data_IF_266065371537
#
_entry.id   IF_266065371537
#
_cell.length_a   1.000
_cell.length_b   1.000
_cell.length_c   1.000
_cell.angle_alpha   90.00
_cell.angle_beta   90.00
_cell.angle_gamma   90.00
#
_symmetry.space_group_name_H-M   'P 1'
#
loop_
_entity.id
_entity.type
_entity.pdbx_description
1 polymer ?
#
# COMPACT_ATOMS: atom_id res chain seq x y z
N UNK A 1 -7.01 34.59 14.53
CA UNK A 1 -6.10 33.56 14.96
C UNK A 1 -5.22 32.67 13.98
N UNK A 2 -4.19 32.90 13.44
CA UNK A 2 -3.50 31.75 12.18
C UNK A 2 -2.51 31.40 12.88
N UNK A 3 -2.80 29.95 13.25
CA UNK A 3 -1.53 29.10 13.55
C UNK A 3 -0.47 29.48 12.87
N UNK A 4 0.50 29.38 13.25
CA UNK A 4 2.17 29.46 12.30
C UNK A 4 2.91 27.69 12.70
N UNK A 5 2.29 27.30 12.07
CA UNK A 5 2.67 26.29 11.41
C UNK A 5 4.20 26.45 11.32
N UNK A 6 4.99 25.91 12.23
CA UNK A 6 6.43 25.40 11.97
C UNK A 6 7.04 24.46 11.30
N UNK A 7 8.40 24.90 10.59
CA UNK A 7 9.04 23.45 9.80
C UNK A 7 9.16 22.24 10.51
N UNK A 8 8.43 22.14 11.79
CA UNK A 8 9.12 21.20 12.76
C UNK A 8 7.89 20.15 13.10
N UNK A 9 6.15 21.14 12.31
CA UNK A 9 5.20 20.85 12.40
C UNK A 9 4.70 20.13 10.90
N UNK A 10 5.86 19.94 10.03
CA UNK A 10 5.49 19.28 8.78
C UNK A 10 6.69 18.18 8.96
N UNK A 11 6.07 16.78 8.63
CA UNK A 11 6.33 15.35 8.68
C UNK A 11 7.61 15.20 7.68
N UNK A 12 8.82 14.75 7.68
CA UNK A 12 9.39 14.40 7.29
C UNK A 12 9.44 13.46 5.88
N UNK A 13 10.28 13.39 4.86
CA UNK A 13 9.88 12.15 3.75
C UNK A 13 10.03 10.70 4.61
N UNK A 14 10.64 10.95 5.43
CA UNK A 14 11.48 9.65 6.28
C UNK A 14 10.17 8.89 7.21
N UNK A 15 9.76 9.83 7.93
CA UNK A 15 8.87 9.66 8.97
C UNK A 15 7.42 9.26 7.94
N UNK A 16 7.47 10.04 6.93
CA UNK A 16 5.82 9.48 5.93
C UNK A 16 5.98 8.19 5.28
N UNK A 17 7.29 8.11 4.38
CA UNK A 17 8.29 6.29 4.29
C UNK A 17 7.89 5.52 5.37
N UNK A 18 8.38 5.53 6.70
CA UNK A 18 8.45 4.96 7.73
C UNK A 18 6.79 4.45 8.06
N UNK A 19 5.67 5.63 8.08
CA UNK A 19 4.83 5.15 8.33
C UNK A 19 3.67 4.42 7.64
N UNK A 20 4.08 4.88 5.73
CA UNK A 20 3.82 3.93 5.23
C UNK A 20 3.92 2.77 5.02
N UNK A 21 5.04 2.04 5.14
CA UNK A 21 5.64 1.14 5.65
C UNK A 21 5.20 0.70 6.45
N UNK A 22 5.00 0.64 7.35
CA UNK A 22 4.77 0.30 8.55
C UNK A 22 2.74 -0.18 8.63
N UNK A 23 2.05 0.14 8.25
CA UNK A 23 1.22 0.66 7.88
C UNK A 23 0.44 -0.33 7.00
N UNK A 24 1.16 -0.49 6.12
CA UNK A 24 1.33 -1.98 4.87
C UNK A 24 1.29 -2.72 5.45
N UNK A 25 2.39 -2.86 6.17
CA UNK A 25 2.90 -4.24 6.65
C UNK A 25 1.89 -4.73 7.44
N UNK A 26 1.19 -4.08 8.65
CA UNK A 26 -0.01 -4.17 9.21
C UNK A 26 -1.43 -4.69 8.20
N UNK A 27 -1.69 -4.11 7.72
CA UNK A 27 -2.22 -4.33 6.51
C UNK A 27 -2.24 -5.60 5.94
N UNK A 28 -0.98 -6.20 5.67
CA UNK A 28 -0.96 -7.83 4.72
C UNK A 28 -0.99 -8.58 6.41
N UNK A 29 -0.37 -8.43 6.97
CA UNK A 29 -1.18 -9.58 8.48
C UNK A 29 -2.36 -9.65 8.59
N UNK A 30 -3.13 -8.46 8.35
CA UNK A 30 -4.71 -8.54 8.28
C UNK A 30 -5.12 -9.14 7.70
N UNK A 31 -4.97 -8.25 6.39
CA UNK A 31 -5.60 -9.52 5.12
C UNK A 31 -5.38 -11.06 4.89
N UNK A 32 -4.20 -11.60 5.33
CA UNK A 32 -3.90 -12.83 5.17
C UNK A 32 -4.68 -13.46 6.70
N UNK A 33 -4.91 -12.73 7.67
CA UNK A 33 -6.00 -13.41 8.51
C UNK A 33 -6.93 -13.69 7.90
N UNK A 34 -7.80 -12.43 7.81
CA UNK A 34 -9.25 -12.72 6.96
C UNK A 34 -8.58 -13.99 6.24
N UNK A 35 -8.47 -13.66 4.62
CA UNK A 35 -7.90 -14.65 3.65
C UNK A 35 -7.97 -15.90 4.37
N UNK A 36 -7.42 -16.69 5.15
CA UNK A 36 -7.18 -17.72 6.08
C UNK A 36 -8.60 -17.70 6.59
N UNK A 37 -9.74 -17.31 6.82
CA UNK A 37 -10.51 -17.42 7.90
C UNK A 37 -11.49 -18.72 6.96
N UNK A 38 -12.36 -19.20 7.74
CA UNK A 38 -13.15 -20.10 7.62
C UNK A 38 -14.26 -19.82 7.20
N UNK A 39 -14.92 -18.10 7.56
CA UNK A 39 -16.04 -17.62 6.88
C UNK A 39 -15.46 -16.88 5.71
N UNK A 40 -14.26 -17.27 5.25
CA UNK A 40 -14.27 -16.32 3.82
C UNK A 40 -14.52 -17.09 2.62
N UNK A 41 -15.02 -16.49 1.95
CA UNK A 41 -15.99 -17.26 0.71
C UNK A 41 -14.60 -17.50 -0.53
N UNK A 42 -14.89 -17.24 -2.09
CA UNK A 42 -14.30 -17.64 -3.08
C UNK A 42 -13.04 -16.30 -2.85
N UNK A 43 -12.11 -16.60 -2.77
CA UNK A 43 -10.58 -14.92 -2.94
C UNK A 43 -10.36 -15.49 -4.43
N UNK A 44 -10.67 -14.52 -5.13
CA UNK A 44 -10.07 -14.39 -6.61
C UNK A 44 -9.00 -13.59 -6.59
N UNK A 45 -8.19 -13.59 -7.55
CA UNK A 45 -7.05 -12.59 -8.23
C UNK A 45 -7.01 -12.58 -9.47
N UNK A 46 -7.11 -10.66 -10.23
CA UNK A 46 -6.61 -10.72 -11.55
C UNK A 46 -4.77 -10.40 -11.24
N UNK A 47 -4.54 -10.70 -12.32
CA UNK A 47 -2.61 -10.47 -12.78
C UNK A 47 -2.75 -9.62 -14.14
N UNK A 48 -2.63 -8.33 -13.92
CA UNK A 48 -2.63 -7.82 -15.21
C UNK A 48 -0.77 -7.25 -15.31
N UNK A 49 -0.48 -7.46 -16.89
CA UNK A 49 0.73 -7.46 -17.18
C UNK A 49 1.22 -6.01 -17.96
N UNK A 50 1.63 -4.73 -18.09
CA UNK A 50 1.75 -4.42 -19.11
C UNK A 50 3.45 -3.91 -18.92
N UNK A 51 3.93 -3.16 -19.98
CA UNK A 51 5.44 -2.30 -20.54
C UNK A 51 5.06 -1.29 -21.03
N UNK A 52 5.91 -0.14 -20.30
CA UNK A 52 5.74 1.26 -20.21
C UNK A 52 7.45 1.25 -21.49
N UNK A 53 7.09 1.66 -22.48
CA UNK A 53 8.34 2.24 -23.30
C UNK A 53 8.97 3.27 -22.87
N UNK A 54 8.44 4.32 -22.17
CA UNK A 54 8.97 5.37 -22.18
C UNK A 54 9.78 5.48 -20.46
N UNK A 55 9.37 4.64 -19.64
CA UNK A 55 10.19 4.16 -18.84
C UNK A 55 11.46 2.98 -18.92
N UNK A 56 11.08 2.10 -19.90
CA UNK A 56 11.75 0.74 -20.33
C UNK A 56 11.89 -0.04 -19.22
N UNK A 57 10.66 0.09 -18.75
CA UNK A 57 10.11 -0.93 -17.66
C UNK A 57 8.37 -1.94 -17.93
N UNK A 58 8.46 -2.87 -17.09
CA UNK A 58 7.59 -3.89 -17.16
C UNK A 58 7.18 -4.18 -15.84
N UNK A 59 6.20 -3.80 -15.63
CA UNK A 59 5.45 -3.74 -14.89
C UNK A 59 4.29 -5.38 -14.60
N UNK A 60 3.79 -5.89 -13.20
CA UNK A 60 2.99 -6.65 -12.48
C UNK A 60 2.07 -5.76 -11.93
N UNK A 61 0.72 -5.76 -12.00
CA UNK A 61 0.10 -5.62 -10.98
C UNK A 61 -0.67 -6.96 -10.64
N UNK A 62 -1.32 -7.03 -9.53
CA UNK A 62 -2.33 -8.21 -8.84
C UNK A 62 -3.30 -7.22 -7.80
N UNK A 63 -4.61 -8.13 -8.19
CA UNK A 63 -5.92 -7.42 -7.27
C UNK A 63 -6.27 -8.98 -7.06
N UNK A 64 -6.50 -8.98 -5.75
CA UNK A 64 -7.42 -9.89 -4.99
C UNK A 64 -8.78 -9.57 -4.91
N UNK A 65 -9.78 -9.98 -5.13
CA UNK A 65 -11.42 -9.78 -4.97
C UNK A 65 -11.81 -11.25 -4.14
#
# INVERSE_FOLDING_TARGET
MRPKATKTDILSTHNIYMYIHNAFGEFIKELRSEIQSTATGRVSTTMDTWSVEQTKASFIGITAH
#
